data_IF_020752694577
#
_entry.id   IF_020752694577
#
_cell.length_a   1.000
_cell.length_b   1.000
_cell.length_c   1.000
_cell.angle_alpha   90.00
_cell.angle_beta   90.00
_cell.angle_gamma   90.00
#
_symmetry.space_group_name_H-M   'P 1'
#
loop_
_entity.id
_entity.type
_entity.pdbx_description
1 polymer ?
#
# COMPACT_ATOMS: atom_id res chain seq x y z
N UNK A 1 -5.34 2.54 2.00
CA UNK A 1 -4.23 3.22 1.01
C UNK A 1 -3.27 3.91 1.87
N UNK A 2 -2.41 4.63 0.79
CA UNK A 2 -1.57 5.41 1.54
C UNK A 2 -2.07 6.99 1.66
N UNK A 3 -1.04 7.42 2.73
CA UNK A 3 -2.03 9.14 3.09
C UNK A 3 -1.68 10.09 2.35
N UNK A 4 -1.94 11.27 1.38
CA UNK A 4 -1.99 12.10 1.31
C UNK A 4 -1.25 12.82 2.06
N UNK A 5 -0.09 13.95 1.57
CA UNK A 5 0.51 15.15 2.19
C UNK A 5 -0.15 16.44 1.76
N UNK A 6 -0.88 17.01 2.91
CA UNK A 6 -1.32 18.26 2.63
C UNK A 6 -1.66 19.24 4.16
N UNK A 7 -1.42 20.40 3.80
CA UNK A 7 -2.08 21.65 4.96
C UNK A 7 -3.49 21.78 5.46
N UNK A 8 -4.03 21.64 6.62
CA UNK A 8 -4.79 22.44 7.01
C UNK A 8 -6.22 21.36 7.06
N UNK A 9 -6.27 20.27 6.89
CA UNK A 9 -8.08 19.10 7.34
C UNK A 9 -7.28 18.34 7.72
N UNK A 10 -7.59 18.00 9.25
CA UNK A 10 -8.02 16.68 10.15
C UNK A 10 -8.81 15.81 9.14
N UNK A 11 -8.30 15.16 8.19
CA UNK A 11 -9.68 14.21 7.24
C UNK A 11 -8.86 12.36 8.01
N UNK A 12 -9.56 11.81 8.97
CA UNK A 12 -9.01 10.76 9.30
C UNK A 12 -8.96 9.98 8.06
N UNK A 13 -7.96 9.15 7.97
CA UNK A 13 -8.01 8.05 7.26
C UNK A 13 -9.02 7.33 6.96
N UNK A 14 -9.44 6.54 5.96
CA UNK A 14 -10.62 5.75 5.79
C UNK A 14 -10.34 4.38 6.42
N UNK A 15 -10.86 3.65 7.56
CA UNK A 15 -11.47 2.57 7.85
C UNK A 15 -11.51 1.61 6.61
N UNK A 16 -11.46 0.18 6.96
CA UNK A 16 -11.72 -1.02 5.74
C UNK A 16 -11.25 -2.34 6.32
N UNK A 17 -11.31 -3.04 5.53
CA UNK A 17 -10.30 -4.39 5.60
C UNK A 17 -9.42 -4.15 5.85
N UNK A 18 -7.94 -3.31 5.44
CA UNK A 18 -7.32 -2.81 6.55
C UNK A 18 -7.10 -1.54 6.17
N UNK A 19 -7.06 -0.57 7.02
CA UNK A 19 -7.10 0.78 7.82
C UNK A 19 -6.11 1.59 6.60
N UNK A 20 -6.43 3.02 6.21
CA UNK A 20 -5.82 4.05 6.16
C UNK A 20 -4.70 4.37 6.19
N UNK A 21 -3.43 5.04 5.96
CA UNK A 21 -2.52 5.91 6.68
C UNK A 21 -3.04 6.99 6.84
N UNK A 22 -2.70 7.44 8.04
CA UNK A 22 -2.89 9.24 8.50
C UNK A 22 -2.46 10.35 7.52
N UNK A 23 -2.48 11.30 7.19
CA UNK A 23 -2.07 12.27 6.30
C UNK A 23 -2.01 13.51 6.94
N UNK A 24 0.15 13.34 6.62
CA UNK A 24 0.57 14.77 7.04
C UNK A 24 -0.28 16.15 7.43
N UNK A 25 -0.27 16.59 8.09
CA UNK A 25 -0.98 17.93 8.57
C UNK A 25 -1.00 18.18 9.83
N UNK A 26 -1.63 19.34 10.00
CA UNK A 26 -1.54 20.05 11.67
C UNK A 26 -3.35 20.48 11.68
N UNK A 27 -4.04 19.53 12.77
CA UNK A 27 -5.03 19.30 12.95
C UNK A 27 -5.61 21.14 13.97
N UNK A 28 -6.66 20.97 13.88
CA UNK A 28 -7.12 22.63 13.98
C UNK A 28 -6.80 22.59 15.29
N UNK A 29 -6.48 21.47 16.59
CA UNK A 29 -5.86 21.85 18.00
C UNK A 29 -4.18 22.37 18.03
N UNK A 30 -3.96 22.37 16.61
CA UNK A 30 -2.28 22.89 17.09
C UNK A 30 -1.19 21.55 16.40
N UNK A 31 -2.10 20.21 16.94
CA UNK A 31 -1.00 19.15 16.92
C UNK A 31 -1.00 18.74 15.91
N UNK A 32 0.24 18.19 15.39
CA UNK A 32 0.90 17.60 14.01
C UNK A 32 0.40 15.92 14.04
N UNK A 33 0.11 15.87 13.00
CA UNK A 33 -0.55 14.15 12.00
C UNK A 33 -1.51 13.80 11.84
N UNK A 34 -2.38 13.21 10.94
CA UNK A 34 -3.23 12.72 10.72
C UNK A 34 -3.92 11.89 11.55
N UNK A 35 -4.98 10.99 12.29
CA UNK A 35 -5.53 9.87 12.60
C UNK A 35 -5.40 8.83 10.99
N UNK A 36 -4.92 7.83 11.52
CA UNK A 36 -5.01 6.33 10.84
C UNK A 36 -6.80 6.14 10.88
N UNK A 37 -6.50 5.25 9.61
CA UNK A 37 -7.75 4.67 9.64
C UNK A 37 -7.88 3.04 10.21
N UNK A 38 -8.61 2.32 10.80
CA UNK A 38 -8.55 1.39 11.34
C UNK A 38 -8.67 0.06 10.63
N UNK A 39 -8.59 -1.25 10.85
CA UNK A 39 -8.38 -2.22 9.82
C UNK A 39 -9.63 -2.98 10.32
N UNK A 40 -10.13 -3.74 10.00
CA UNK A 40 -11.10 -4.56 10.36
C UNK A 40 -10.48 -6.18 10.64
N UNK A 41 -10.75 -6.46 11.97
CA UNK A 41 -10.17 -8.10 12.69
C UNK A 41 -10.66 -9.10 11.57
N UNK A 42 -9.28 -9.68 11.57
CA UNK A 42 -9.76 -10.76 10.56
C UNK A 42 -9.66 -10.47 9.10
N UNK A 43 -9.90 -9.60 8.56
CA UNK A 43 -9.03 -8.96 7.36
C UNK A 43 -7.96 -8.37 6.81
N UNK A 44 -7.47 -7.17 8.06
CA UNK A 44 -6.17 -6.58 7.95
C UNK A 44 -6.26 -5.41 9.16
N UNK A 45 -4.87 -4.90 8.90
CA UNK A 45 -4.33 -4.28 9.96
C UNK A 45 -4.53 -2.58 9.94
N UNK A 46 -4.43 -1.73 11.05
CA UNK A 46 -4.65 -0.43 10.92
C UNK A 46 -3.68 -0.01 9.70
N UNK A 47 -4.16 1.39 9.87
CA UNK A 47 -2.78 2.41 9.10
C UNK A 47 -1.78 2.92 10.10
N UNK A 48 -1.07 3.91 9.58
CA UNK A 48 -0.34 4.29 10.78
C UNK A 48 -0.65 5.48 11.39
N UNK A 49 -0.29 6.75 12.06
CA UNK A 49 -0.32 7.50 12.18
C UNK A 49 0.68 8.44 11.66
N UNK A 50 0.35 9.64 11.31
CA UNK A 50 1.18 10.49 10.88
C UNK A 50 1.69 11.19 12.26
N UNK A 51 2.93 11.33 12.47
CA UNK A 51 3.40 11.67 13.36
C UNK A 51 3.74 13.25 13.35
N UNK A 52 3.73 13.29 12.29
CA UNK A 52 4.76 15.32 11.82
C UNK A 52 3.81 16.06 10.29
N UNK A 53 3.78 16.66 10.33
CA UNK A 53 3.26 17.70 9.24
C UNK A 53 3.80 17.22 7.41
N UNK A 54 5.10 16.72 7.53
CA UNK A 54 5.58 16.63 6.49
C UNK A 54 5.25 15.04 5.93
N UNK A 55 5.01 14.16 6.84
CA UNK A 55 5.67 12.72 6.69
C UNK A 55 4.18 12.16 6.87
N UNK A 56 3.23 11.86 5.95
CA UNK A 56 2.34 11.19 6.08
C UNK A 56 2.93 9.42 6.10
N UNK A 57 1.58 9.25 6.81
CA UNK A 57 2.03 7.18 6.96
C UNK A 57 1.13 6.31 6.20
N UNK A 58 1.55 5.42 6.56
CA UNK A 58 1.55 4.00 5.48
C UNK A 58 0.23 3.30 5.65
N UNK A 59 -0.47 2.79 4.85
CA UNK A 59 -1.63 2.15 5.15
C UNK A 59 -1.39 0.92 5.46
N UNK A 60 -2.63 0.16 6.25
CA UNK A 60 -2.41 -1.30 6.55
C UNK A 60 -2.45 -2.67 6.13
N UNK A 61 -1.53 -3.39 5.83
CA UNK A 61 -1.80 -4.49 5.06
C UNK A 61 -2.69 -5.76 5.38
N UNK A 62 -2.44 -6.87 4.55
CA UNK A 62 -3.59 -7.64 5.80
C UNK A 62 -2.81 -8.72 6.91
N UNK A 63 -1.29 -8.49 6.48
CA UNK A 63 -0.40 -9.39 7.63
C UNK A 63 0.40 -8.27 8.14
N UNK A 64 -0.01 -7.12 8.17
CA UNK A 64 0.98 -5.67 9.25
C UNK A 64 0.21 -5.13 8.98
N UNK A 65 0.73 -3.57 10.44
CA UNK A 65 -0.03 -2.66 10.38
C UNK A 65 1.17 -1.54 9.26
N UNK A 66 0.49 -0.37 8.67
CA UNK A 66 1.04 0.65 8.23
C UNK A 66 2.43 1.10 9.15
N UNK A 67 3.40 1.88 8.94
CA UNK A 67 4.62 2.00 9.25
C UNK A 67 4.20 3.91 8.94
N UNK A 68 4.83 4.45 10.09
CA UNK A 68 4.89 6.13 10.09
C UNK A 68 6.24 6.84 11.21
N UNK A 69 6.25 7.98 11.37
CA UNK A 69 7.51 8.58 11.50
C UNK A 69 7.46 8.34 13.54
N UNK A 70 6.27 8.78 13.91
CA UNK A 70 6.05 8.79 15.20
C UNK A 70 5.52 7.21 16.00
N UNK A 71 6.06 6.72 16.74
CA UNK A 71 5.22 5.49 17.29
C UNK A 71 4.25 4.50 17.34
N UNK A 72 3.63 4.25 15.81
CA UNK A 72 3.12 3.41 15.75
C UNK A 72 3.35 2.45 14.68
N UNK A 73 4.05 1.35 14.62
CA UNK A 73 4.55 0.40 13.47
C UNK A 73 6.34 0.59 13.42
N UNK A 74 6.58 0.98 14.24
CA UNK A 74 7.80 1.73 14.37
C UNK A 74 8.48 2.58 13.97
N UNK A 75 9.81 3.07 14.27
CA UNK A 75 11.18 4.29 13.43
C UNK A 75 11.06 4.46 12.06
N UNK A 76 10.05 4.04 11.54
CA UNK A 76 10.47 3.82 10.06
C UNK A 76 9.81 5.99 9.39
N UNK A 77 11.25 6.09 9.05
CA UNK A 77 10.72 7.66 8.75
C UNK A 77 10.02 7.87 7.34
N UNK A 78 10.00 6.71 6.69
CA UNK A 78 9.26 6.70 5.54
C UNK A 78 7.58 6.51 5.08
N UNK A 79 6.87 5.98 6.12
CA UNK A 79 5.50 5.78 6.11
C UNK A 79 5.35 4.37 5.53
N UNK A 80 6.41 3.45 5.27
CA UNK A 80 5.81 2.51 4.44
C UNK A 80 4.58 1.59 4.97
N UNK A 81 4.02 1.03 3.72
CA UNK A 81 2.97 0.15 3.73
C UNK A 81 3.29 -0.58 4.73
N UNK A 82 1.91 -1.30 5.39
CA UNK A 82 2.18 -3.02 5.66
C UNK A 82 2.23 -4.34 5.48
N UNK A 83 2.53 -4.77 5.62
CA UNK A 83 2.94 -6.10 4.84
C UNK A 83 1.69 -7.02 4.79
N UNK A 84 1.47 -7.42 3.65
CA UNK A 84 0.36 -8.52 3.33
C UNK A 84 0.35 -10.02 3.99
N UNK A 85 -0.17 -10.68 3.61
CA UNK A 85 -0.15 -12.45 3.99
C UNK A 85 0.25 -13.20 2.80
N UNK A 86 1.62 -14.06 3.30
CA UNK A 86 1.65 -14.98 2.48
C UNK A 86 1.20 -16.29 2.72
N UNK A 87 1.07 -17.02 1.24
CA UNK A 87 0.06 -17.58 1.30
C UNK A 87 0.11 -18.64 0.05
N UNK A 88 0.91 -20.00 -0.27
CA UNK A 88 1.31 -20.45 -1.47
C UNK A 88 -0.23 -21.51 -1.88
N UNK A 89 -1.48 -20.92 -1.73
CA UNK A 89 -2.33 -21.46 -2.70
C UNK A 89 -2.54 -21.66 -3.93
N UNK A 90 -1.23 -20.86 -5.07
CA UNK A 90 -1.07 -21.73 -6.49
C UNK A 90 0.30 -22.05 -6.98
N UNK A 91 0.51 -22.95 -5.78
CA UNK A 91 1.33 -23.64 -5.84
C UNK A 91 2.65 -23.19 -5.65
N UNK A 92 2.75 -21.80 -5.48
CA UNK A 92 4.03 -20.81 -4.74
C UNK A 92 3.85 -20.00 -4.32
N UNK A 93 4.83 -19.77 -3.27
CA UNK A 93 4.40 -18.75 -2.33
C UNK A 93 4.19 -17.18 -2.88
N UNK A 94 3.08 -16.11 -2.73
CA UNK A 94 2.98 -15.49 -2.70
C UNK A 94 2.94 -14.51 -1.29
N UNK A 95 3.31 -13.05 -1.97
CA UNK A 95 2.88 -11.75 -0.88
C UNK A 95 1.21 -11.12 -1.48
N UNK A 96 0.32 -11.35 -0.74
CA UNK A 96 -1.10 -10.62 -0.79
C UNK A 96 -1.45 -9.64 -0.35
N UNK A 97 -2.60 -8.61 -0.45
CA UNK A 97 -3.12 -7.07 0.25
C UNK A 97 -1.88 -6.22 1.21
N UNK A 98 -0.39 -6.11 0.44
CA UNK A 98 -0.13 -4.91 0.80
C UNK A 98 -0.59 -3.65 1.32
N UNK A 99 0.07 -3.17 2.02
CA UNK A 99 -0.29 -1.66 1.87
C UNK A 99 0.11 -0.99 1.28
N UNK A 100 -0.38 0.62 0.53
CA UNK A 100 0.72 1.52 0.30
C UNK A 100 0.87 2.34 0.96
N UNK A 101 2.49 2.81 0.89
CA UNK A 101 3.19 3.79 1.27
C UNK A 101 2.88 5.21 1.29
N UNK A 102 3.03 6.08 2.27
CA UNK A 102 2.38 7.34 2.10
C UNK A 102 3.17 8.22 1.38
N UNK A 103 2.45 9.35 1.39
CA UNK A 103 3.60 10.34 0.09
C UNK A 103 4.83 11.07 1.24
N UNK A 104 5.67 11.88 0.25
CA UNK A 104 6.54 13.21 1.63
C UNK A 104 6.57 14.27 0.86
N UNK A 105 6.42 15.68 1.42
CA UNK A 105 6.68 17.19 1.05
C UNK A 105 7.63 17.25 1.23
N UNK A 106 8.06 18.41 -0.02
CA UNK A 106 9.28 18.30 -0.07
C UNK A 106 10.56 19.37 0.35
N UNK A 107 9.61 20.10 1.55
CA UNK A 107 11.02 21.26 1.62
C UNK A 107 11.83 20.52 2.76
N UNK A 108 11.77 19.49 3.42
CA UNK A 108 12.57 18.88 4.38
C UNK A 108 13.81 17.93 3.48
N UNK A 109 14.74 18.06 3.97
CA UNK A 109 15.85 17.20 3.51
C UNK A 109 15.87 15.78 3.91
N UNK A 110 14.91 15.58 4.63
CA UNK A 110 14.13 13.81 4.63
C UNK A 110 13.32 13.25 3.19
N UNK A 111 14.35 12.73 2.77
CA UNK A 111 13.73 12.06 0.93
C UNK A 111 13.04 11.08 0.89
N UNK A 112 12.34 10.78 1.53
CA UNK A 112 11.91 9.45 1.47
C UNK A 112 10.21 9.16 1.68
N UNK A 113 9.70 8.98 0.32
CA UNK A 113 8.10 8.73 0.31
C UNK A 113 8.44 7.25 1.06
N UNK A 114 6.92 6.68 1.28
CA UNK A 114 7.19 5.39 1.99
C UNK A 114 6.81 4.22 0.87
N UNK A 115 7.25 3.27 1.25
CA UNK A 115 7.61 2.05 -0.12
C UNK A 115 5.80 1.46 0.21
N UNK A 116 5.20 1.01 -0.89
CA UNK A 116 4.29 -0.34 -0.96
C UNK A 116 5.03 -1.46 -0.17
N UNK A 117 3.52 -1.75 0.53
CA UNK A 117 3.77 -2.99 1.64
C UNK A 117 4.20 -4.26 1.01
N UNK A 118 4.82 -5.53 1.21
CA UNK A 118 4.77 -6.64 0.28
C UNK A 118 3.42 -7.27 -0.01
N UNK A 119 3.16 -7.74 -0.82
CA UNK A 119 2.12 -8.46 -1.74
C UNK A 119 1.13 -7.32 -2.08
N UNK A 120 1.79 -6.43 -3.37
CA UNK A 120 1.85 -5.38 -4.29
C UNK A 120 0.77 -3.97 -3.88
N UNK A 121 1.56 -3.57 -2.61
CA UNK A 121 1.37 -2.42 -2.49
C UNK A 121 1.94 -1.62 -3.38
N UNK A 122 1.48 -0.01 -3.53
CA UNK A 122 1.63 1.07 -4.47
C UNK A 122 2.80 1.90 -3.66
N UNK A 123 3.76 2.66 -4.52
CA UNK A 123 4.93 3.57 -3.77
C UNK A 123 3.89 5.05 -3.35
N UNK A 124 4.12 5.64 -2.31
CA UNK A 124 4.24 6.92 -2.26
C UNK A 124 4.85 8.37 -2.97
N UNK A 125 4.01 8.84 -3.69
CA UNK A 125 4.89 10.06 -4.15
C UNK A 125 5.81 10.94 -3.13
N UNK A 126 6.94 11.03 -4.15
CA UNK A 126 7.58 12.11 -3.73
C UNK A 126 7.52 13.70 -4.59
N UNK A 127 7.86 14.86 -3.62
CA UNK A 127 7.85 16.31 -4.42
C UNK A 127 9.00 16.18 -5.47
N UNK A 128 10.24 15.92 -4.91
CA UNK A 128 11.38 16.20 -6.03
C UNK A 128 11.00 15.31 -7.24
N UNK A 129 10.66 16.10 -8.58
CA UNK A 129 11.92 15.22 -9.65
C UNK A 129 12.89 14.72 -9.61
N UNK A 130 13.20 13.68 -10.16
CA UNK A 130 14.42 13.14 -10.84
C UNK A 130 16.24 13.63 -10.77
N UNK A 131 16.18 14.72 -10.39
CA UNK A 131 17.33 15.19 -10.07
C UNK A 131 18.23 14.78 -9.27
N UNK A 132 17.93 14.09 -7.95
CA UNK A 132 18.52 13.98 -6.75
C UNK A 132 18.86 12.10 -6.09
N UNK A 133 18.38 11.33 -7.02
CA UNK A 133 19.31 10.43 -7.01
C UNK A 133 18.64 9.44 -5.56
N UNK A 134 17.51 9.67 -5.66
CA UNK A 134 16.54 8.98 -4.60
C UNK A 134 16.27 7.53 -4.98
N UNK A 135 16.47 6.77 -3.86
CA UNK A 135 16.46 5.29 -4.06
C UNK A 135 15.00 5.46 -4.79
N UNK A 136 14.56 4.91 -5.93
CA UNK A 136 13.12 4.28 -5.88
C UNK A 136 12.34 3.88 -4.77
N UNK A 137 11.38 4.12 -4.75
CA UNK A 137 10.42 3.49 -4.12
C UNK A 137 9.77 2.06 -4.11
N UNK A 138 11.13 1.01 -3.86
CA UNK A 138 10.71 -0.23 -4.32
C UNK A 138 9.53 -0.78 -3.78
N UNK A 139 8.89 -1.23 -5.04
CA UNK A 139 7.89 -2.17 -4.41
C UNK A 139 8.14 -3.37 -4.18
N UNK A 140 7.92 -4.28 -3.69
CA UNK A 140 8.09 -5.71 -3.27
C UNK A 140 8.05 -6.77 -4.31
N UNK A 141 9.09 -7.00 -4.18
CA UNK A 141 9.15 -8.16 -5.30
C UNK A 141 8.29 -9.58 -5.33
N UNK A 142 7.62 -10.13 -4.54
CA UNK A 142 7.09 -10.94 -3.25
C UNK A 142 5.44 -11.11 -3.93
N UNK A 143 4.85 -10.05 -4.20
CA UNK A 143 3.62 -10.38 -4.68
C UNK A 143 3.35 -10.97 -6.01
N UNK A 144 1.99 -11.29 -6.30
CA UNK A 144 2.10 -12.17 -7.80
C UNK A 144 2.08 -11.27 -8.38
N UNK A 145 1.72 -10.08 -8.46
CA UNK A 145 1.81 -8.62 -9.11
C UNK A 145 2.44 -7.76 -8.48
N UNK A 146 3.54 -6.96 -8.74
CA UNK A 146 4.22 -5.69 -8.22
C UNK A 146 2.78 -4.26 -7.98
N UNK A 147 3.30 -3.59 -6.93
CA UNK A 147 2.87 -2.44 -7.21
C UNK A 147 3.22 -1.29 -7.90
N UNK A 148 2.37 -0.52 -8.32
CA UNK A 148 2.95 0.39 -9.26
C UNK A 148 4.38 0.84 -8.52
N UNK A 149 5.83 2.07 -8.73
CA UNK A 149 6.27 3.13 -8.53
C UNK A 149 5.05 4.08 -8.66
N UNK A 150 5.46 5.37 -8.08
CA UNK A 150 4.87 6.87 -8.31
C UNK A 150 5.56 7.03 -9.56
N UNK A 151 4.33 7.87 -10.42
CA UNK A 151 4.50 8.98 -11.54
C UNK A 151 5.02 10.41 -11.33
N UNK A 152 5.96 10.70 -11.96
CA UNK A 152 6.28 12.46 -11.81
C UNK A 152 5.86 12.66 -13.24
N UNK A 153 5.55 13.97 -13.42
CA UNK A 153 5.41 14.43 -14.32
C UNK A 153 6.17 15.85 -14.90
N UNK A 154 7.68 15.26 -14.48
CA UNK A 154 8.57 16.08 -14.96
C UNK A 154 8.85 17.49 -14.47
N UNK A 155 8.41 18.60 -14.79
CA UNK A 155 8.80 19.99 -14.55
C UNK A 155 7.39 20.93 -13.56
N UNK A 156 6.74 19.89 -13.14
CA UNK A 156 5.90 21.18 -11.93
C UNK A 156 5.61 19.89 -10.95
N UNK A 157 5.64 20.10 -10.02
CA UNK A 157 5.96 19.15 -8.83
C UNK A 157 4.54 18.55 -8.68
N UNK A 158 4.00 17.78 -9.24
CA UNK A 158 2.80 16.75 -9.57
C UNK A 158 3.34 15.50 -9.29
N UNK A 159 2.81 14.76 -8.32
CA UNK A 159 3.63 13.63 -8.25
C UNK A 159 1.88 12.59 -7.89
N UNK A 160 1.34 11.42 -8.67
CA UNK A 160 0.35 10.85 -8.24
C UNK A 160 1.47 9.35 -7.79
N UNK A 161 0.82 8.97 -6.71
CA UNK A 161 0.92 7.64 -5.97
C UNK A 161 0.84 6.37 -6.79
N UNK A 162 2.22 5.51 -6.71
CA UNK A 162 1.84 4.07 -7.47
C UNK A 162 0.38 3.17 -7.34
N UNK A 163 0.01 2.70 -8.31
CA UNK A 163 -1.43 1.86 -7.92
C UNK A 163 -0.54 0.49 -7.49
N UNK A 164 -1.66 -0.20 -6.41
CA UNK A 164 -1.74 -1.51 -5.71
C UNK A 164 -1.27 -2.41 -7.08
N UNK A 165 -1.19 -3.45 -7.28
CA UNK A 165 -0.53 -4.60 -7.70
C UNK A 165 -2.07 -5.12 -8.47
N UNK A 166 -2.40 -5.76 -9.35
CA UNK A 166 -3.20 -6.44 -9.96
C UNK A 166 -3.20 -7.53 -9.52
N UNK A 167 -4.87 -8.19 -9.28
CA UNK A 167 -5.12 -9.32 -8.89
C UNK A 167 -4.55 -9.80 -7.16
N UNK A 168 -3.67 -8.87 -6.39
CA UNK A 168 -3.21 -8.62 -5.22
C UNK A 168 -3.76 -8.35 -3.69
N UNK A 169 -5.37 -7.25 -4.22
CA UNK A 169 -5.48 -6.59 -2.97
C UNK A 169 -4.55 -5.73 -2.68
N UNK A 170 -3.99 -5.32 -3.10
CA UNK A 170 -2.48 -4.36 -2.63
C UNK A 170 -3.52 -3.14 -2.63
N UNK A 171 -3.26 -1.94 -1.84
CA UNK A 171 -3.30 -0.68 -1.65
C UNK A 171 -2.33 0.07 -2.46
N UNK A 172 -2.97 1.07 -3.00
CA UNK A 172 -2.37 2.49 -3.72
C UNK A 172 -1.95 3.48 -2.67
N UNK A 173 -0.81 3.88 -3.83
CA UNK A 173 0.12 4.84 -2.58
C UNK A 173 -0.44 6.09 -2.39
N UNK A 174 -0.03 7.00 -1.69
CA UNK A 174 -0.23 8.14 -1.27
C UNK A 174 0.06 9.65 -2.59
N UNK A 175 -0.53 10.53 -3.14
CA UNK A 175 -0.07 11.29 -3.99
C UNK A 175 0.32 12.73 -2.88
N UNK A 176 1.08 13.02 -3.71
CA UNK A 176 2.09 14.67 -3.30
C UNK A 176 0.90 15.65 -3.64
N UNK A 177 0.93 16.43 -2.44
CA UNK A 177 0.24 18.20 -3.36
C UNK A 177 1.45 19.04 -2.64
N UNK A 178 1.34 20.23 -3.62
CA UNK A 178 1.66 21.00 -3.21
C UNK A 178 0.87 22.52 -3.31
N UNK A 179 1.51 23.00 -2.48
CA UNK A 179 0.12 24.28 -2.23
C UNK A 179 -0.35 25.17 -3.38
N UNK A 180 0.81 24.89 -4.56
CA UNK A 180 1.08 25.95 -6.00
C UNK A 180 0.35 24.77 -6.77
N UNK A 181 0.46 24.01 -6.59
CA UNK A 181 -0.11 22.59 -8.10
C UNK A 181 -1.77 22.54 -8.05
N UNK A 182 -1.83 22.43 -9.24
CA UNK A 182 -3.00 21.96 -9.53
C UNK A 182 -3.58 21.08 -8.86
N UNK A 183 -4.74 20.65 -8.16
CA UNK A 183 -4.84 19.54 -6.90
C UNK A 183 -5.97 18.35 -7.80
N UNK A 184 -6.13 18.47 -9.12
CA UNK A 184 -6.48 17.49 -9.82
C UNK A 184 -5.62 16.98 -10.43
N UNK A 185 -4.23 17.10 -10.09
CA UNK A 185 -3.21 16.21 -11.28
C UNK A 185 -2.07 15.29 -9.75
N UNK A 186 -2.49 15.76 -8.51
CA UNK A 186 -1.64 15.41 -7.44
C UNK A 186 -2.65 13.84 -6.71
N UNK A 187 -2.54 12.67 -7.33
CA UNK A 187 -3.44 11.69 -6.95
C UNK A 187 -3.06 10.41 -6.44
N UNK A 188 -3.56 9.92 -5.18
CA UNK A 188 -3.17 8.30 -4.62
C UNK A 188 -3.58 7.70 -5.75
N UNK A 189 -2.59 6.47 -5.86
CA UNK A 189 -2.57 5.82 -6.85
C UNK A 189 -3.99 4.87 -6.31
N UNK A 190 -4.23 3.95 -7.04
CA UNK A 190 -6.01 3.33 -7.53
C UNK A 190 -5.38 1.76 -6.44
N UNK A 191 -6.06 1.46 -5.78
CA UNK A 191 -5.81 -0.16 -5.50
C UNK A 191 -5.78 -1.20 -5.86
N UNK A 192 -5.14 -2.19 -5.73
CA UNK A 192 -5.35 -3.15 -7.38
C UNK A 192 -6.22 -4.38 -6.79
N UNK A 193 -6.47 -4.62 -7.89
CA UNK A 193 -7.82 -5.65 -7.69
C UNK A 193 -7.17 -7.17 -6.79
N UNK A 194 -8.36 -7.40 -6.76
CA UNK A 194 -8.79 -8.49 -5.52
C UNK A 194 -8.13 -9.69 -7.02
N UNK A 195 -8.27 -10.96 -6.27
CA UNK A 195 -8.80 -12.52 -6.91
C UNK A 195 -9.56 -13.27 -6.31
N UNK A 196 -10.22 -14.19 -7.04
CA UNK A 196 -11.23 -15.42 -6.31
C UNK A 196 -10.15 -16.46 -6.76
N UNK A 197 -9.54 -17.72 -5.61
CA UNK A 197 -9.20 -18.69 -6.09
C UNK A 197 -9.35 -19.72 -5.52
N UNK A 198 -10.15 -20.50 -6.18
CA UNK A 198 -10.64 -22.08 -5.98
C UNK A 198 -10.13 -22.93 -6.25
N UNK A 199 -9.66 -23.79 -5.39
CA UNK A 199 -8.69 -25.21 -5.30
C UNK A 199 -9.95 -26.23 -5.12
N UNK A 200 -9.87 -27.23 -6.19
CA UNK A 200 -11.27 -28.48 -6.41
C UNK A 200 -9.68 -29.33 -6.12
N UNK A 201 -10.84 -30.78 -5.53
CA UNK A 201 -9.42 -31.56 -5.66
C UNK A 201 -10.14 -32.34 -7.19
N UNK A 202 -9.06 -32.78 -7.14
CA UNK A 202 -8.84 -33.67 -8.74
C UNK A 202 -9.70 -35.16 -8.78
N UNK A 203 -10.92 -35.35 -9.32
CA UNK A 203 -11.37 -36.41 -9.34
C UNK A 203 -10.61 -37.57 -10.02
N UNK A 204 -9.86 -38.16 -9.93
CA UNK A 204 -9.35 -39.58 -10.37
C UNK A 204 -10.61 -40.33 -10.58
N UNK A 205 -11.15 -40.58 -11.54
CA UNK A 205 -11.71 -41.70 -12.81
C UNK A 205 -10.64 -42.53 -12.21
N UNK A 206 -10.85 -43.59 -11.22
CA UNK A 206 -10.56 -44.65 -11.61
C UNK A 206 -11.20 -45.57 -12.82
N UNK A 207 -10.72 -45.91 -13.66
CA UNK A 207 -11.34 -47.27 -14.61
C UNK A 207 -11.79 -48.16 -13.84
N UNK A 208 -13.49 -48.55 -13.86
CA UNK A 208 -13.78 -49.69 -13.62
C UNK A 208 -13.13 -50.80 -14.36
N UNK A 209 -12.18 -51.50 -13.23
CA UNK A 209 -11.43 -52.69 -13.77
C UNK A 209 -12.80 -53.39 -14.49
N UNK A 210 -12.64 -53.93 -15.67
CA UNK A 210 -14.08 -54.89 -16.03
C UNK A 210 -13.66 -56.05 -15.73
N UNK A 211 -13.97 -56.99 -14.90
CA UNK A 211 -13.65 -57.98 -14.04
C UNK A 211 -13.91 -58.91 -15.13
N UNK A 212 -13.34 -59.95 -15.70
CA UNK A 212 -13.37 -61.24 -17.30
C UNK A 212 -14.05 -62.28 -16.05
N UNK A 213 -15.13 -62.46 -16.54
CA UNK A 213 -15.48 -63.49 -15.50
C UNK A 213 -15.62 -64.93 -16.80
N UNK A 214 -15.00 -64.84 -17.85
CA UNK A 214 -14.95 -66.03 -19.09
C UNK A 214 -14.12 -67.42 -18.58
N UNK A 215 -13.72 -67.21 -16.90
CA UNK A 215 -13.15 -68.35 -17.03
C UNK A 215 -13.26 -69.14 -15.51
N UNK A 216 -14.96 -69.69 -16.13
CA UNK A 216 -15.28 -70.94 -14.98
C UNK A 216 -15.71 -72.19 -15.86
#
# INVERSE_FOLDING_TARGET
>A
GGATAHNYNDRPAGNGGSGGGGSGGRNSNGSYGGERGTGTSGQGHDGARSGDTWYPAGGGGAGGMGYGRSGQGGNNSRGDGGEGVENDILGTAYWWAGGGGGASHSNHQSPYAGHGGKGGGGGGAHYHSSSMGHPLVTNDENGLTKGEVPTSSGSSHVNSGGSGGKHTGGGGGGGEHDANSDPTKCRGGRGGSGIVVIVAPKIITVPSQAYDTSNT
#
